data_IF_664751413152
#
_entry.id   IF_664751413152
#
_cell.length_a   1.000
_cell.length_b   1.000
_cell.length_c   1.000
_cell.angle_alpha   90.00
_cell.angle_beta   90.00
_cell.angle_gamma   90.00
#
_symmetry.space_group_name_H-M   'P 1'
#
loop_
_entity.id
_entity.type
_entity.pdbx_description
1 polymer ?
#
# COMPACT_ATOMS: atom_id res chain seq x y z
N UNK A 1 -28.11 -4.90 9.28
CA UNK A 1 -27.15 -5.40 10.48
C UNK A 1 -26.04 -5.35 9.59
N UNK A 2 -24.95 -5.18 10.30
CA UNK A 2 -23.95 -4.71 9.94
C UNK A 2 -22.88 -5.59 9.58
N UNK A 3 -21.96 -5.49 8.31
CA UNK A 3 -20.64 -5.94 8.07
C UNK A 3 -19.40 -5.12 7.80
N UNK A 4 -19.10 -4.39 8.91
CA UNK A 4 -17.74 -3.64 8.33
C UNK A 4 -16.37 -5.04 8.27
N UNK A 5 -16.06 -4.60 6.55
CA UNK A 5 -15.24 -5.27 5.77
C UNK A 5 -13.88 -4.16 5.76
N UNK A 6 -12.49 -5.40 6.23
CA UNK A 6 -11.84 -4.74 6.77
C UNK A 6 -10.45 -4.33 5.44
N UNK A 7 -9.50 -4.02 5.20
CA UNK A 7 -8.65 -3.57 4.24
C UNK A 7 -7.03 -3.77 4.18
N UNK A 8 -6.70 -4.71 2.95
CA UNK A 8 -4.74 -4.20 3.06
C UNK A 8 -4.62 -3.79 1.40
N UNK A 9 -4.32 -2.96 1.27
CA UNK A 9 -3.53 -2.20 0.14
C UNK A 9 -3.89 -1.03 0.37
N UNK A 10 -3.46 0.02 1.07
CA UNK A 10 -3.24 1.33 0.99
C UNK A 10 -1.59 0.86 0.89
N UNK A 11 -0.83 1.11 0.25
CA UNK A 11 0.48 1.74 0.35
C UNK A 11 0.95 2.62 1.99
N UNK A 12 1.44 1.85 3.06
CA UNK A 12 2.23 2.72 4.23
C UNK A 12 2.45 3.67 3.63
N UNK A 13 1.73 4.95 3.24
CA UNK A 13 2.85 6.21 2.41
C UNK A 13 2.03 7.02 3.31
N UNK A 14 2.08 7.26 4.67
CA UNK A 14 1.77 7.99 5.58
C UNK A 14 1.85 8.20 6.96
N UNK A 15 2.88 8.50 7.82
CA UNK A 15 3.18 10.07 7.87
C UNK A 15 4.93 10.07 8.15
N UNK A 16 5.60 10.99 7.24
CA UNK A 16 6.74 11.29 7.68
C UNK A 16 6.80 12.57 9.05
N UNK A 17 6.67 12.18 10.09
CA UNK A 17 6.41 13.64 11.22
C UNK A 17 7.38 12.57 12.22
N UNK A 18 8.52 13.20 12.65
CA UNK A 18 9.38 13.08 13.39
C UNK A 18 9.99 11.42 14.08
N UNK A 19 10.55 10.49 13.49
CA UNK A 19 11.85 9.23 13.27
C UNK A 19 12.72 9.69 12.84
N UNK A 20 13.98 9.73 13.59
CA UNK A 20 15.19 9.62 12.77
C UNK A 20 15.46 7.79 12.29
N UNK A 21 14.88 7.39 11.50
CA UNK A 21 15.92 6.11 11.39
C UNK A 21 15.58 5.15 10.08
N UNK A 22 15.98 5.80 9.12
CA UNK A 22 15.81 5.54 7.58
C UNK A 22 15.94 6.30 6.21
N UNK A 23 17.01 5.82 5.49
CA UNK A 23 17.05 7.41 4.34
C UNK A 23 15.96 7.32 3.16
N UNK A 24 16.33 8.50 3.16
CA UNK A 24 15.39 8.68 1.55
C UNK A 24 15.02 7.41 0.92
N UNK A 25 13.85 6.40 0.48
CA UNK A 25 13.89 5.54 0.31
C UNK A 25 13.96 4.15 0.78
N UNK A 26 13.59 4.44 2.54
CA UNK A 26 13.30 3.16 3.09
C UNK A 26 11.90 2.65 3.13
N UNK A 27 11.56 1.14 3.09
CA UNK A 27 10.15 0.62 3.08
C UNK A 27 9.79 1.05 4.55
N UNK A 28 8.70 1.53 5.06
CA UNK A 28 8.12 1.98 6.66
C UNK A 28 7.43 0.90 7.05
N UNK A 29 7.87 0.85 8.35
CA UNK A 29 7.74 -0.10 9.26
C UNK A 29 6.47 -0.31 9.31
N UNK A 30 5.60 -1.76 9.40
CA UNK A 30 4.76 -2.54 9.76
C UNK A 30 4.20 -1.52 11.03
N UNK A 31 2.61 -0.54 11.35
CA UNK A 31 2.43 0.06 12.15
C UNK A 31 1.69 -1.04 13.17
N UNK A 32 1.94 -0.89 14.71
CA UNK A 32 1.69 -1.41 16.07
C UNK A 32 0.05 -1.84 15.72
N UNK A 33 -0.67 -1.45 14.65
CA UNK A 33 -2.46 -1.28 15.17
C UNK A 33 -2.36 -2.62 14.29
N UNK A 34 -1.64 -2.77 13.29
CA UNK A 34 -2.05 -3.75 12.31
C UNK A 34 -1.23 -4.81 12.68
N UNK A 35 -0.19 -5.07 13.33
CA UNK A 35 0.98 -6.17 14.17
C UNK A 35 0.04 -6.62 15.05
N UNK A 36 -0.88 -6.18 16.17
CA UNK A 36 -2.13 -6.62 17.03
C UNK A 36 -3.08 -7.31 15.98
N UNK A 37 -3.52 -7.05 14.92
CA UNK A 37 -4.65 -7.74 14.48
C UNK A 37 -4.03 -8.97 13.63
N UNK A 38 -3.11 -9.34 13.11
CA UNK A 38 -2.39 -10.31 12.44
C UNK A 38 -1.37 -11.27 13.24
N UNK A 39 -1.56 -12.81 13.02
CA UNK A 39 -1.05 -13.95 13.17
C UNK A 39 0.25 -13.48 13.46
N UNK A 40 0.98 -13.32 14.83
CA UNK A 40 2.20 -13.81 15.00
C UNK A 40 3.15 -14.35 13.78
N UNK A 41 2.95 -15.48 13.41
CA UNK A 41 3.75 -15.89 12.56
C UNK A 41 3.71 -15.10 11.00
N UNK A 42 3.05 -14.39 10.68
CA UNK A 42 2.48 -13.45 9.74
C UNK A 42 3.41 -12.20 10.09
N UNK A 43 3.33 -11.85 10.83
CA UNK A 43 3.82 -10.68 11.26
C UNK A 43 5.28 -10.82 11.39
N UNK A 44 6.03 -11.96 11.57
CA UNK A 44 7.44 -12.29 11.77
C UNK A 44 7.94 -12.35 10.19
N UNK A 45 7.30 -12.94 9.58
CA UNK A 45 7.44 -13.06 8.02
C UNK A 45 7.10 -11.59 7.15
N UNK A 46 6.22 -10.56 7.69
CA UNK A 46 6.34 -9.38 7.14
C UNK A 46 7.77 -8.46 7.12
N UNK A 47 8.19 -8.94 8.71
CA UNK A 47 8.92 -8.37 8.97
C UNK A 47 10.80 -8.32 8.80
N UNK A 48 10.70 -9.63 8.65
CA UNK A 48 11.73 -10.85 7.63
C UNK A 48 12.15 -9.98 6.24
N UNK A 49 10.79 -9.91 5.38
CA UNK A 49 10.74 -9.41 4.00
C UNK A 49 11.01 -7.71 4.10
N UNK A 50 10.54 -6.92 5.21
CA UNK A 50 10.83 -5.48 5.39
C UNK A 50 12.55 -5.48 5.72
N UNK A 51 12.72 -6.46 6.70
CA UNK A 51 14.54 -5.86 6.92
C UNK A 51 15.24 -6.79 6.03
N UNK A 52 14.61 -7.30 5.32
CA UNK A 52 15.25 -8.39 3.98
C UNK A 52 16.53 -7.26 3.03
N UNK A 53 17.82 -7.01 3.14
CA UNK A 53 18.64 -5.58 2.66
C UNK A 53 18.62 -6.27 0.71
N UNK A 54 18.51 -7.88 0.91
CA UNK A 54 18.48 -8.24 -0.36
C UNK A 54 17.51 -7.84 -1.77
N UNK A 55 16.56 -8.06 -1.10
CA UNK A 55 15.04 -7.77 -1.32
C UNK A 55 15.45 -5.96 -2.71
N UNK A 56 15.05 -6.14 -3.59
CA UNK A 56 14.37 -4.93 -3.76
C UNK A 56 12.36 -4.42 -3.64
N UNK A 57 12.54 -2.78 -4.18
CA UNK A 57 11.09 -2.37 -3.79
C UNK A 57 9.98 -3.12 -3.89
N UNK A 58 10.15 -3.82 -5.36
CA UNK A 58 9.04 -4.28 -5.81
C UNK A 58 9.02 -5.49 -5.27
N UNK A 59 10.19 -6.67 -5.33
CA UNK A 59 10.12 -7.65 -4.54
C UNK A 59 9.38 -7.71 -3.05
N UNK A 60 9.82 -7.15 -2.35
CA UNK A 60 9.43 -6.64 -0.97
C UNK A 60 7.88 -6.83 -0.96
N UNK A 61 7.24 -5.62 -1.77
CA UNK A 61 5.62 -5.87 -1.87
C UNK A 61 5.13 -6.80 -2.52
N UNK A 62 5.37 -7.56 -3.58
CA UNK A 62 5.03 -8.92 -4.22
C UNK A 62 5.08 -10.17 -3.35
N UNK A 63 5.89 -9.94 -2.37
CA UNK A 63 5.75 -11.35 -1.07
C UNK A 63 5.35 -10.71 -0.34
N UNK A 64 5.40 -9.26 0.27
CA UNK A 64 3.61 -9.01 1.07
C UNK A 64 2.35 -9.17 0.77
N UNK A 65 2.34 -9.04 -0.37
CA UNK A 65 1.10 -9.08 -1.32
C UNK A 65 0.47 -10.75 -1.10
N UNK A 66 1.77 -11.83 -2.19
CA UNK A 66 1.05 -13.00 -1.49
C UNK A 66 0.97 -13.68 -0.22
N UNK A 67 1.86 -13.14 0.87
CA UNK A 67 1.17 -13.18 2.48
C UNK A 67 0.05 -13.21 2.65
N UNK A 68 0.11 -11.52 2.11
CA UNK A 68 -1.44 -10.96 2.34
C UNK A 68 -2.58 -11.71 1.97
N UNK A 69 -2.67 -11.93 0.71
CA UNK A 69 -3.51 -12.97 0.12
C UNK A 69 -3.66 -13.90 0.51
N UNK A 70 -3.00 -14.47 1.07
CA UNK A 70 -3.00 -15.44 1.38
C UNK A 70 -4.20 -16.45 3.18
N UNK A 71 -4.23 -14.66 3.87
CA UNK A 71 -4.75 -14.65 4.47
C UNK A 71 -6.59 -14.79 4.88
N UNK A 72 -6.73 -15.67 5.92
CA UNK A 72 -8.59 -15.55 6.09
C UNK A 72 -9.28 -14.46 5.83
N UNK A 73 -10.55 -14.23 5.75
CA UNK A 73 -11.08 -12.92 5.36
C UNK A 73 -11.10 -12.39 6.74
N UNK A 74 -11.57 -13.32 7.54
CA UNK A 74 -11.76 -12.84 9.16
C UNK A 74 -10.51 -12.10 10.35
N UNK A 75 -9.27 -12.39 9.60
CA UNK A 75 -7.81 -11.31 9.92
C UNK A 75 -8.31 -10.51 8.99
N UNK A 76 -8.22 -10.64 7.40
CA UNK A 76 -8.32 -9.08 7.04
C UNK A 76 -9.16 -8.02 7.36
N UNK A 77 -10.45 -8.43 7.68
CA UNK A 77 -11.61 -8.11 8.22
C UNK A 77 -10.92 -6.99 9.63
N UNK A 78 -10.06 -7.06 10.13
CA UNK A 78 -10.00 -6.72 11.55
C UNK A 78 -8.59 -5.65 11.19
N UNK A 79 -8.37 -5.39 9.83
CA UNK A 79 -7.19 -4.81 9.51
C UNK A 79 -8.24 -3.88 9.53
N UNK A 80 -7.35 -2.29 10.16
CA UNK A 80 -7.98 -0.94 10.29
C UNK A 80 -7.92 -0.10 8.77
N UNK A 81 -8.90 0.45 8.30
CA UNK A 81 -8.77 1.19 6.81
C UNK A 81 -7.67 2.39 7.37
N UNK A 82 -7.06 2.80 6.14
CA UNK A 82 -6.11 3.32 6.82
C UNK A 82 -7.29 5.45 6.80
N UNK A 83 -5.85 6.07 7.34
CA UNK A 83 -6.45 7.57 7.37
C UNK A 83 -7.45 8.03 6.38
N UNK A 84 -8.63 8.62 6.82
CA UNK A 84 -9.10 9.23 5.37
C UNK A 84 -9.52 8.58 4.33
N UNK A 85 -9.92 7.43 4.04
CA UNK A 85 -10.19 6.59 3.65
C UNK A 85 -11.67 6.72 3.83
N UNK A 86 -12.59 6.78 4.89
CA UNK A 86 -13.80 6.73 5.63
C UNK A 86 -14.52 7.89 4.90
N UNK A 87 -13.92 9.26 3.94
CA UNK A 87 -14.63 10.35 3.28
C UNK A 87 -14.70 9.87 2.05
N UNK A 88 -14.00 8.99 1.75
CA UNK A 88 -14.38 8.24 0.13
C UNK A 88 -15.65 8.07 0.06
N UNK A 89 -16.52 8.12 -1.29
CA UNK A 89 -17.99 7.29 -1.24
C UNK A 89 -17.69 5.83 -1.29
N UNK A 90 -18.77 5.07 -0.95
CA UNK A 90 -19.08 3.85 -0.19
C UNK A 90 -18.97 2.96 -1.53
N UNK A 91 -19.18 3.38 -2.74
CA UNK A 91 -18.89 2.77 -3.93
C UNK A 91 -17.68 2.67 -4.59
N UNK A 92 -16.65 3.97 -4.23
CA UNK A 92 -15.28 3.88 -4.38
C UNK A 92 -14.21 3.07 -3.32
N UNK A 93 -15.10 2.67 -2.09
CA UNK A 93 -14.60 2.41 -0.94
C UNK A 93 -14.49 0.84 -0.89
N UNK A 94 -15.83 0.14 -1.68
CA UNK A 94 -16.12 -1.21 -1.92
C UNK A 94 -15.17 -1.44 -3.47
N UNK A 95 -14.95 -0.96 -4.18
CA UNK A 95 -14.08 -0.90 -5.69
C UNK A 95 -12.30 -1.45 -4.99
N UNK A 96 -12.50 -0.15 -3.97
CA UNK A 96 -10.85 -0.45 -3.77
C UNK A 96 -10.64 -1.80 -2.80
N UNK A 97 -11.66 -1.99 -2.11
CA UNK A 97 -11.53 -3.50 -1.17
C UNK A 97 -11.56 -4.57 -2.03
N UNK A 98 -12.22 -4.37 -3.31
CA UNK A 98 -12.37 -5.55 -4.03
C UNK A 98 -11.17 -6.12 -4.83
N UNK A 99 -10.55 -4.77 -5.28
CA UNK A 99 -9.00 -5.02 -5.93
C UNK A 99 -8.06 -5.65 -4.87
N UNK A 100 -8.25 -4.94 -3.47
CA UNK A 100 -7.33 -5.67 -2.64
C UNK A 100 -7.52 -6.75 -2.65
N UNK A 101 -8.86 -7.14 -1.95
CA UNK A 101 -8.81 -8.77 -2.05
C UNK A 101 -8.98 -9.69 -3.09
N UNK A 102 -8.61 -9.26 -4.13
CA UNK A 102 -9.10 -10.27 -5.44
C UNK A 102 -7.66 -11.14 -5.13
N UNK A 103 -8.09 -12.57 -5.39
CA UNK A 103 -6.30 -13.70 -4.88
C UNK A 103 -6.08 -13.48 -6.98
N UNK A 104 -7.03 -13.44 -7.90
CA UNK A 104 -6.80 -12.92 -8.80
C UNK A 104 -5.73 -12.28 -9.74
N UNK A 105 -5.54 -11.60 -9.06
CA UNK A 105 -4.47 -9.74 -9.48
C UNK A 105 -3.30 -10.05 -8.68
N UNK A 106 -2.42 -9.77 -9.21
CA UNK A 106 -1.05 -9.73 -8.50
C UNK A 106 -1.04 -8.38 -8.25
N UNK A 107 0.72 -7.74 -7.32
CA UNK A 107 0.55 -6.81 -7.05
C UNK A 107 0.55 -5.84 -8.08
N UNK A 108 1.34 -5.66 -9.11
CA UNK A 108 1.33 -4.70 -10.09
C UNK A 108 -0.27 -4.51 -10.56
N UNK A 109 -0.92 -5.54 -10.79
CA UNK A 109 -2.30 -5.47 -11.43
C UNK A 109 -2.97 -4.71 -10.40
N UNK A 110 -3.06 -5.10 -9.18
CA UNK A 110 -3.91 -4.41 -7.92
C UNK A 110 -3.57 -2.80 -7.79
N UNK A 111 -2.37 -2.44 -8.15
CA UNK A 111 -1.63 -1.31 -8.45
C UNK A 111 -2.31 -0.45 -9.45
N UNK A 112 -2.20 -0.89 -10.49
CA UNK A 112 -2.66 -0.52 -11.50
C UNK A 112 -4.35 0.23 -11.32
N UNK A 113 -4.50 -0.83 -11.02
CA UNK A 113 -6.20 -0.67 -11.02
C UNK A 113 -6.66 0.01 -10.04
N UNK A 114 -6.16 0.39 -8.68
CA UNK A 114 -5.87 0.89 -7.66
C UNK A 114 -6.04 2.60 -8.22
N UNK A 115 -4.73 2.72 -8.96
CA UNK A 115 -4.47 3.75 -9.33
C UNK A 115 -5.59 4.49 -10.69
N UNK A 116 -5.92 3.72 -11.13
CA UNK A 116 -7.18 4.06 -12.31
C UNK A 116 -8.35 4.79 -11.37
N UNK A 117 -8.46 3.94 -10.65
CA UNK A 117 -9.84 4.40 -9.42
C UNK A 117 -9.48 5.42 -9.10
N UNK A 118 -8.22 5.87 -8.26
CA UNK A 118 -7.89 7.29 -7.88
C UNK A 118 -7.90 8.14 -8.62
N UNK A 119 -7.48 8.04 -10.24
CA UNK A 119 -7.17 8.94 -10.95
C UNK A 119 -8.75 9.51 -11.62
N UNK A 120 -9.61 8.73 -11.33
CA UNK A 120 -11.33 8.48 -11.37
C UNK A 120 -11.71 9.60 -10.87
N UNK A 121 -11.27 10.20 -9.70
CA UNK A 121 -12.41 10.39 -8.64
C UNK A 121 -12.04 12.36 -8.76
N UNK A 122 -13.17 12.55 -8.35
CA UNK A 122 -12.83 14.26 -8.41
C UNK A 122 -11.47 14.65 -7.47
N UNK A 123 -10.94 15.73 -7.52
CA UNK A 123 -9.87 16.36 -6.86
C UNK A 123 -9.58 16.75 -5.79
N UNK A 124 -11.12 17.20 -4.77
CA UNK A 124 -11.22 17.19 -3.64
C UNK A 124 -11.13 15.95 -3.17
N UNK A 125 -11.35 14.62 -3.70
CA UNK A 125 -11.33 13.08 -2.94
C UNK A 125 -10.02 12.55 -3.61
N UNK A 126 -9.13 13.30 -4.99
CA UNK A 126 -7.99 12.69 -5.05
C UNK A 126 -6.53 13.39 -3.66
N UNK A 127 -6.96 14.51 -3.33
CA UNK A 127 -6.35 14.99 -1.83
C UNK A 127 -6.28 14.64 -0.59
N UNK A 128 -7.58 13.28 -0.83
CA UNK A 128 -6.91 12.41 0.20
C UNK A 128 -6.24 11.08 0.39
N UNK A 129 -5.17 11.12 -0.68
CA UNK A 129 -4.58 10.48 -1.43
C UNK A 129 -2.91 11.18 -1.24
N UNK A 130 -2.04 10.22 -0.89
CA UNK A 130 -0.76 10.96 -0.95
C UNK A 130 -0.16 11.15 -3.02
N UNK A 131 0.03 12.52 -3.16
CA UNK A 131 0.82 12.77 -4.17
C UNK A 131 1.49 11.77 -5.37
N UNK A 132 1.57 11.84 -6.36
CA UNK A 132 1.49 10.67 -7.14
C UNK A 132 3.43 11.15 -7.07
N UNK A 133 4.67 10.18 -7.27
CA UNK A 133 5.88 10.12 -6.93
C UNK A 133 5.95 11.16 -8.44
N UNK A 134 6.48 12.26 -7.91
CA UNK A 134 7.47 12.90 -8.93
C UNK A 134 7.93 12.03 -10.06
N UNK A 135 7.97 12.42 -11.60
CA UNK A 135 8.48 12.10 -12.61
C UNK A 135 10.11 12.04 -12.01
N UNK A 136 10.32 10.48 -12.79
CA UNK A 136 12.17 10.30 -12.78
C UNK A 136 12.65 11.91 -13.95
N UNK A 137 14.11 11.98 -12.90
CA UNK A 137 14.43 12.79 -13.95
C UNK A 137 14.46 12.77 -15.20
N UNK A 138 13.81 13.12 -16.00
CA UNK A 138 14.29 13.84 -17.34
C UNK A 138 16.09 13.57 -17.42
N UNK A 139 16.34 12.21 -18.02
CA UNK A 139 18.11 12.23 -18.21
C UNK A 139 18.38 13.10 -19.43
N UNK A 140 18.41 14.45 -18.97
CA UNK A 140 19.11 15.61 -19.21
C UNK A 140 20.30 15.03 -20.54
N UNK A 141 20.28 14.75 -21.53
CA UNK A 141 20.90 13.98 -22.70
C UNK A 141 22.45 14.87 -22.16
N UNK A 142 23.11 13.92 -22.31
CA UNK A 142 24.71 14.37 -22.74
C UNK A 142 24.62 15.50 -23.80
N UNK A 143 24.21 16.58 -23.90
CA UNK A 143 25.32 17.61 -24.88
C UNK A 143 26.82 17.12 -25.04
N UNK A 144 26.99 16.29 -26.02
CA UNK A 144 28.02 15.86 -26.88
C UNK A 144 28.09 17.04 -27.85
N UNK A 145 29.46 17.76 -27.26
CA UNK A 145 29.86 19.02 -28.23
C UNK A 145 29.87 18.78 -29.74
N UNK A 146 29.08 19.65 -30.68
CA UNK A 146 30.18 19.80 -32.02
C UNK A 146 31.05 21.15 -32.06
#
# INVERSE_FOLDING_TARGET
MNTFAGFVALALVAVVIARPQGGPGGFPPIPDEIKRVLPADTVAKLEAIHNDPALGFREKHTQIDKIMSALPADVLDKIPPPPGFAKLPASVQQQLKDINRSTTLNWEEKQAKTRQVIESLPEEQKRLFPPPPPPPPAHRGFRGFF
#
